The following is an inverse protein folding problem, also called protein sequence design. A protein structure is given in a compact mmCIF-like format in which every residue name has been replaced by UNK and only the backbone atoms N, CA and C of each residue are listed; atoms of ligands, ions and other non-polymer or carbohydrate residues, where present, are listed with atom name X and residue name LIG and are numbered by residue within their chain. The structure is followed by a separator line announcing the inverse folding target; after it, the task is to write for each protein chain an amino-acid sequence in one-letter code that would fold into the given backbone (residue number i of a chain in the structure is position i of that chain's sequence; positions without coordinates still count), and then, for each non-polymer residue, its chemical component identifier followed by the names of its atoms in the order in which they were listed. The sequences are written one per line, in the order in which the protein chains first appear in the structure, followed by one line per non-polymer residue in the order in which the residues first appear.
data_IF_532103872728
#
_entry.id   IF_532103872728
#
_cell.length_a   1.000
_cell.length_b   1.000
_cell.length_c   1.000
_cell.angle_alpha   90.00
_cell.angle_beta   90.00
_cell.angle_gamma   90.00
#
_symmetry.space_group_name_H-M   'P 1'
#
loop_
_entity.id
_entity.type
_entity.pdbx_description
1 polymer ?
#
# COMPACT_ATOMS: atom_id res chain seq x y z
N UNK A 1 -13.41 9.15 6.60
CA UNK A 1 -12.03 8.77 6.94
C UNK A 1 -12.09 7.56 5.70
N UNK A 2 -10.84 7.32 5.01
CA UNK A 2 -10.08 6.36 5.49
C UNK A 2 -10.05 5.78 6.36
N UNK A 3 -10.71 4.33 6.47
CA UNK A 3 -10.55 3.32 8.01
C UNK A 3 -9.21 2.45 7.85
N UNK A 4 -8.51 2.63 8.52
CA UNK A 4 -7.31 1.81 8.54
C UNK A 4 -8.05 0.24 9.22
N UNK A 5 -7.97 -0.84 8.68
CA UNK A 5 -9.03 -1.67 9.03
C UNK A 5 -7.95 -3.00 9.86
N UNK A 6 -6.99 -2.31 10.77
CA UNK A 6 -6.15 -3.24 11.48
C UNK A 6 -5.98 -4.78 10.79
N UNK A 7 -5.51 -5.01 9.51
CA UNK A 7 -5.48 -6.27 8.69
C UNK A 7 -4.07 -7.08 9.19
N UNK A 8 -4.66 -8.36 9.51
CA UNK A 8 -3.14 -9.19 10.03
C UNK A 8 -1.68 -9.01 8.95
N UNK A 9 -0.58 -8.45 10.10
CA UNK A 9 0.52 -7.70 9.03
C UNK A 9 1.37 -9.07 8.22
N UNK A 10 1.10 -10.34 8.18
CA UNK A 10 0.85 -11.37 7.69
C UNK A 10 0.16 -11.21 6.23
N UNK A 11 -1.06 -12.30 7.01
CA UNK A 11 -2.07 -12.56 5.68
C UNK A 11 -2.93 -11.42 5.24
N UNK A 12 -3.00 -10.64 5.67
CA UNK A 12 -3.75 -9.06 5.93
C UNK A 12 -5.43 -9.55 6.09
N UNK A 13 -5.80 -10.44 6.78
CA UNK A 13 -7.30 -10.79 7.06
C UNK A 13 -7.58 -9.66 8.20
N UNK A 14 -8.72 -9.15 8.01
CA UNK A 14 -9.33 -7.85 8.67
C UNK A 14 -10.56 -9.35 9.83
N UNK A 15 -10.50 -10.26 10.12
CA UNK A 15 -11.23 -11.25 10.63
C UNK A 15 -10.24 -12.26 11.53
N UNK A 16 -11.22 -12.63 12.29
CA UNK A 16 -10.12 -14.35 13.38
C UNK A 16 -9.78 -15.28 12.19
N UNK A 17 -10.66 -15.17 11.15
CA UNK A 17 -9.96 -16.32 9.70
C UNK A 17 -8.57 -16.02 9.25
N UNK A 18 -7.95 -16.36 9.46
CA UNK A 18 -6.65 -16.29 8.32
C UNK A 18 -6.01 -17.10 7.79
N UNK A 19 -5.49 -16.72 6.15
CA UNK A 19 -5.13 -17.78 5.44
C UNK A 19 -4.27 -18.81 5.87
N UNK A 20 -4.10 -20.00 5.05
CA UNK A 20 -3.28 -21.12 5.55
C UNK A 20 -2.06 -20.65 5.00
N UNK A 21 -0.65 -21.00 6.19
CA UNK A 21 0.71 -20.25 5.99
C UNK A 21 0.85 -19.42 6.92
N UNK A 22 -0.41 -18.40 7.02
CA UNK A 22 -0.25 -17.10 8.37
C UNK A 22 0.91 -17.51 9.44
N UNK A 23 1.89 -17.05 9.83
CA UNK A 23 2.53 -16.57 10.74
C UNK A 23 1.44 -16.42 12.21
N UNK A 24 0.50 -15.98 11.96
CA UNK A 24 -0.31 -15.58 13.00
C UNK A 24 -1.37 -16.55 12.86
N UNK A 25 -1.65 -16.93 12.28
CA UNK A 25 -3.05 -17.78 12.44
C UNK A 25 -3.00 -18.66 13.89
N UNK A 26 -4.69 -18.21 14.45
CA UNK A 26 -5.50 -18.71 15.32
C UNK A 26 -5.07 -17.73 16.05
N UNK A 27 -4.98 -16.32 15.92
CA UNK A 27 -4.44 -15.17 16.82
C UNK A 27 -5.83 -14.11 16.34
N UNK A 28 -6.57 -14.31 17.54
CA UNK A 28 -8.10 -13.62 17.45
C UNK A 28 -7.36 -11.90 17.11
N UNK A 29 -8.40 -11.51 15.76
CA UNK A 29 -8.30 -10.11 15.28
C UNK A 29 -8.53 -9.37 16.30
N UNK A 30 -8.77 -8.86 17.61
CA UNK A 30 -8.48 -8.04 18.34
C UNK A 30 -7.07 -7.46 19.19
N UNK A 31 -6.91 -9.32 19.57
CA UNK A 31 -5.34 -9.10 19.41
C UNK A 31 -3.75 -8.36 18.27
N UNK A 32 -5.04 -8.50 16.89
CA UNK A 32 -3.80 -7.83 15.70
C UNK A 32 -4.53 -6.47 16.12
N UNK A 33 -5.39 -5.93 16.26
CA UNK A 33 -5.91 -4.42 16.35
C UNK A 33 -5.12 -3.92 17.38
N UNK A 34 -5.13 -4.56 19.08
CA UNK A 34 -4.24 -4.21 19.55
C UNK A 34 -2.60 -3.82 19.54
N UNK A 35 -2.17 -4.55 18.98
CA UNK A 35 -0.54 -4.68 18.72
C UNK A 35 -0.35 -3.41 17.63
N UNK A 36 -1.50 -2.95 16.19
CA UNK A 36 -1.37 -1.61 15.93
C UNK A 36 -1.66 -0.65 17.04
N UNK A 37 -2.39 -0.86 17.85
CA UNK A 37 -2.75 -0.02 18.77
C UNK A 37 -2.22 0.77 19.61
N UNK A 38 -1.51 -0.06 20.37
CA UNK A 38 -0.55 -0.32 21.45
C UNK A 38 0.56 1.05 20.49
N UNK A 39 1.20 0.96 19.47
CA UNK A 39 2.22 1.42 19.01
C UNK A 39 2.11 2.49 17.99
N UNK A 40 0.56 3.26 17.50
CA UNK A 40 0.04 4.22 17.43
C UNK A 40 -0.39 5.27 18.31
N UNK A 41 -0.77 4.61 19.67
CA UNK A 41 -0.86 5.02 20.70
C UNK A 41 0.20 5.81 21.31
N UNK A 42 1.42 5.18 21.32
CA UNK A 42 2.65 6.02 21.85
C UNK A 42 3.38 6.92 20.41
N UNK A 43 2.83 6.45 19.47
CA UNK A 43 3.44 7.66 18.48
C UNK A 43 2.35 8.66 18.47
N UNK A 44 1.07 8.99 18.65
CA UNK A 44 0.77 10.18 18.66
C UNK A 44 0.81 10.80 20.11
N UNK A 45 1.63 9.99 21.74
CA UNK A 45 1.99 11.14 22.30
C UNK A 45 3.49 12.25 21.85
N UNK A 46 4.01 11.37 20.52
CA UNK A 46 5.31 11.82 19.91
C UNK A 46 6.40 11.10 19.43
N UNK A 47 6.83 11.97 18.16
CA UNK A 47 8.29 11.06 17.73
C UNK A 47 8.97 10.52 18.77
N UNK A 48 9.54 8.90 18.48
CA UNK A 48 10.17 8.36 19.21
C UNK A 48 11.06 7.32 18.42
N UNK A 49 12.18 7.29 19.09
CA UNK A 49 13.09 5.63 18.26
C UNK A 49 12.52 4.27 18.91
N UNK A 50 12.38 3.34 17.77
CA UNK A 50 11.94 1.78 17.69
C UNK A 50 12.44 1.33 19.22
N UNK A 51 13.79 1.65 20.08
CA UNK A 51 13.66 1.42 21.53
C UNK A 51 12.78 2.22 22.39
N UNK A 52 12.50 3.03 22.72
CA UNK A 52 11.36 3.58 23.47
C UNK A 52 10.05 3.52 23.15
N UNK A 53 9.42 2.99 21.88
CA UNK A 53 8.09 2.64 20.89
C UNK A 53 8.53 1.14 22.06
N UNK A 54 9.26 0.78 21.90
CA UNK A 54 8.98 -1.04 22.63
C UNK A 54 8.78 -1.15 23.80
N UNK A 55 9.70 -0.19 24.52
CA UNK A 55 9.99 0.57 26.18
C UNK A 55 8.14 0.82 26.68
N UNK A 56 7.57 1.38 25.82
CA UNK A 56 6.41 2.07 25.80
C UNK A 56 5.28 1.85 25.77
N UNK A 57 5.23 0.83 24.72
CA UNK A 57 4.52 0.18 24.30
C UNK A 57 3.63 -0.54 25.21
N UNK A 58 1.81 -0.05 25.54
CA UNK A 58 1.11 -0.53 26.88
C UNK A 58 1.32 -2.40 26.67
N UNK A 59 1.40 -3.01 25.56
CA UNK A 59 1.19 -4.36 25.75
C UNK A 59 2.37 -4.92 25.17
N UNK A 60 2.64 -6.16 25.75
CA UNK A 60 4.06 -7.40 25.51
C UNK A 60 4.59 -7.21 23.96
N UNK A 61 5.84 -6.42 24.24
CA UNK A 61 6.28 -6.30 22.19
C UNK A 61 6.77 -7.64 22.03
N UNK A 62 5.92 -8.00 21.21
CA UNK A 62 6.08 -9.70 20.63
C UNK A 62 6.42 -9.81 18.99
N UNK A 63 6.27 -10.72 18.43
CA UNK A 63 6.27 -11.18 16.85
C UNK A 63 5.08 -10.54 16.13
N UNK A 64 4.30 -10.41 16.58
CA UNK A 64 3.09 -9.10 16.51
C UNK A 64 3.20 -7.95 16.32
N UNK A 65 3.77 -7.54 17.25
CA UNK A 65 4.38 -5.94 17.31
C UNK A 65 5.11 -5.65 16.36
N UNK A 66 6.38 -6.80 16.00
CA UNK A 66 7.26 -6.16 15.58
C UNK A 66 6.57 -6.25 14.25
N UNK A 67 5.82 -7.10 13.42
CA UNK A 67 5.33 -7.58 12.45
C UNK A 67 4.11 -5.98 12.02
N UNK A 68 3.69 -5.54 12.86
CA UNK A 68 2.78 -4.64 12.83
C UNK A 68 3.34 -3.15 12.98
N UNK A 69 4.79 -3.32 13.43
CA UNK A 69 5.48 -1.83 12.99
C UNK A 69 6.05 -2.14 11.74
N UNK A 70 6.58 -3.22 11.03
CA UNK A 70 7.07 -3.35 9.87
C UNK A 70 6.01 -3.01 8.80
N UNK A 71 4.95 -3.44 8.95
CA UNK A 71 3.98 -3.07 8.12
C UNK A 71 3.59 -1.62 8.43
N UNK A 72 3.65 -0.65 9.06
CA UNK A 72 3.30 0.15 9.48
C UNK A 72 4.20 0.90 8.50
N UNK A 73 5.83 0.75 8.87
CA UNK A 73 6.59 1.58 7.87
C UNK A 73 6.67 1.25 6.35
N UNK A 74 5.82 0.09 6.05
CA UNK A 74 5.87 -0.19 4.70
C UNK A 74 5.20 0.02 3.96
N UNK A 75 3.73 0.26 4.67
CA UNK A 75 2.25 1.09 3.88
C UNK A 75 2.47 2.62 4.29
N UNK A 76 4.33 2.96 4.57
CA UNK A 76 4.09 4.41 4.86
C UNK A 76 3.48 5.24 5.65
N UNK A 77 2.94 4.50 6.68
CA UNK A 77 2.04 5.39 7.84
C UNK A 77 2.59 5.62 9.14
N UNK A 78 4.48 5.36 8.99
CA UNK A 78 5.54 5.58 9.89
C UNK A 78 6.25 6.00 9.18
N UNK A 79 6.52 7.06 9.25
CA UNK A 79 8.33 7.58 8.47
C UNK A 79 8.80 7.40 9.63
N UNK A 80 10.30 6.42 9.05
CA UNK A 80 11.31 6.94 10.09
C UNK A 80 12.24 7.58 9.28
N UNK A 81 12.50 8.87 10.19
CA UNK A 81 13.75 10.05 9.45
C UNK A 81 14.74 9.25 9.59
N UNK A 82 15.90 9.98 8.76
CA UNK A 82 17.11 9.50 8.90
C UNK A 82 18.12 9.37 9.69
N UNK A 83 17.38 9.85 11.34
CA UNK A 83 18.17 9.74 12.58
C UNK A 83 17.61 8.49 13.32
N UNK A 84 16.58 7.30 12.67
CA UNK A 84 16.25 6.58 13.16
C UNK A 84 15.22 6.55 13.89
N UNK A 85 14.10 8.12 13.71
CA UNK A 85 13.14 8.72 14.45
C UNK A 85 12.03 8.13 14.01
N UNK A 86 10.99 7.51 14.46
CA UNK A 86 9.85 6.97 14.22
C UNK A 86 8.90 8.30 14.71
N UNK A 87 7.82 8.40 13.64
CA UNK A 87 6.92 9.18 13.62
C UNK A 87 5.66 8.91 12.66
N UNK A 88 4.18 9.12 12.89
CA UNK A 88 2.94 9.12 12.06
C UNK A 88 3.37 10.22 11.10
N UNK A 89 2.68 9.83 9.84
CA UNK A 89 2.48 10.80 9.19
C UNK A 89 1.30 10.93 9.45
N UNK A 90 0.66 12.41 9.53
CA UNK A 90 -0.66 13.34 8.91
C UNK A 90 -1.39 12.79 8.14
N UNK A 91 -3.05 12.66 7.97
CA UNK A 91 -3.54 12.68 6.57
C UNK A 91 -3.02 13.17 5.37
N UNK A 92 -2.33 14.25 5.91
CA UNK A 92 -1.77 15.23 4.35
C UNK A 92 -0.82 14.69 4.03
N UNK A 93 0.48 14.50 5.22
CA UNK A 93 1.39 14.02 5.01
C UNK A 93 1.56 12.42 4.33
N UNK A 94 0.63 11.95 4.71
CA UNK A 94 0.16 10.69 4.12
C UNK A 94 0.20 10.84 2.44
N UNK A 95 -0.78 11.77 2.43
CA UNK A 95 -1.05 11.99 0.82
C UNK A 95 -0.46 12.50 -0.10
N UNK A 96 0.35 13.22 0.33
CA UNK A 96 1.53 14.22 -0.44
C UNK A 96 2.80 12.86 -0.86
N UNK A 97 3.44 12.16 0.52
CA UNK A 97 4.30 11.31 0.66
C UNK A 97 3.67 9.74 -0.26
N UNK A 98 2.41 9.57 -0.17
CA UNK A 98 2.12 8.37 -1.03
C UNK A 98 1.31 8.08 -1.69
N UNK A 99 1.64 9.49 -2.51
CA UNK A 99 1.08 9.64 -3.80
C UNK A 99 1.98 9.14 -5.00
N UNK A 100 3.26 9.45 -4.94
CA UNK A 100 4.49 8.43 -5.36
C UNK A 100 4.60 7.44 -4.73
N UNK A 101 4.75 6.53 -5.51
CA UNK A 101 5.59 5.29 -5.37
C UNK A 101 7.03 5.14 -5.20
N UNK A 102 8.05 5.49 -4.35
CA UNK A 102 9.87 5.32 -4.28
C UNK A 102 10.57 4.09 -4.12
N UNK A 103 9.63 2.87 -4.41
CA UNK A 103 10.47 1.41 -4.32
C UNK A 103 10.16 0.74 -5.08
N UNK A 104 10.94 -0.19 -5.60
CA UNK A 104 10.71 -0.91 -7.14
C UNK A 104 9.59 -2.35 -6.17
N UNK A 105 8.57 -2.46 -7.13
CA UNK A 105 8.66 -2.06 -8.86
C UNK A 105 7.66 -1.29 -8.96
N UNK A 106 6.92 -0.47 -7.73
CA UNK A 106 5.80 0.51 -8.01
C UNK A 106 6.76 1.81 -8.74
N UNK A 107 7.94 2.19 -8.61
CA UNK A 107 8.60 3.34 -8.79
C UNK A 107 8.59 3.17 -10.43
N UNK A 108 8.62 2.14 -11.15
CA UNK A 108 9.09 1.92 -12.74
C UNK A 108 7.66 2.21 -13.21
N UNK A 109 6.88 1.74 -12.72
CA UNK A 109 5.32 1.41 -13.04
C UNK A 109 4.75 3.68 -13.54
N UNK A 110 4.92 3.92 -12.29
CA UNK A 110 4.61 5.00 -11.68
C UNK A 110 5.61 6.33 -12.63
N UNK A 111 6.72 6.11 -12.93
CA UNK A 111 7.28 6.83 -13.76
C UNK A 111 7.43 7.10 -15.07
N UNK A 112 6.97 5.74 -15.37
CA UNK A 112 7.18 5.07 -17.07
C UNK A 112 5.82 4.75 -17.73
N UNK A 113 4.69 4.57 -16.62
CA UNK A 113 3.47 4.32 -16.69
C UNK A 113 3.43 2.86 -17.42
N UNK A 114 2.48 2.46 -18.12
CA UNK A 114 2.70 0.90 -19.21
C UNK A 114 2.78 0.63 -20.03
N UNK A 115 3.00 0.02 -20.95
CA UNK A 115 3.64 -0.43 -22.52
C UNK A 115 2.75 -1.74 -23.19
N UNK A 116 2.51 -1.29 -24.27
CA UNK A 116 1.97 -2.76 -24.77
C UNK A 116 2.67 -4.08 -24.17
N UNK A 117 1.15 -5.25 -24.02
CA UNK A 117 2.20 -6.50 -23.40
C UNK A 117 1.93 -6.43 -21.93
N UNK A 118 2.20 -5.29 -21.33
CA UNK A 118 1.52 -4.96 -19.67
C UNK A 118 0.50 -3.83 -19.36
N UNK A 119 -0.27 -3.65 -19.80
CA UNK A 119 -1.29 -2.63 -19.44
C UNK A 119 -2.09 -2.62 -18.42
N UNK A 120 -2.82 -3.75 -18.50
CA UNK A 120 -3.35 -4.80 -17.67
C UNK A 120 -2.83 -4.83 -16.18
N UNK A 121 -1.90 -5.61 -15.94
CA UNK A 121 -1.04 -6.11 -14.63
C UNK A 121 -0.31 -4.32 -14.16
N UNK A 122 -0.39 -3.43 -14.66
CA UNK A 122 -0.13 -2.10 -14.47
C UNK A 122 -0.89 -1.41 -14.04
N UNK A 123 -1.93 -1.19 -14.21
CA UNK A 123 -3.29 -0.55 -14.32
C UNK A 123 -3.65 -1.55 -12.46
N UNK A 124 -3.50 -2.39 -12.69
CA UNK A 124 -3.63 -3.62 -11.44
C UNK A 124 -3.29 -2.84 -10.64
N UNK A 125 -1.77 -3.07 -10.69
CA UNK A 125 -1.33 -2.44 -9.61
C UNK A 125 -1.15 -1.20 -9.20
N UNK A 126 -1.26 -0.26 -10.04
CA UNK A 126 -1.66 0.96 -9.23
C UNK A 126 -2.72 0.83 -8.36
N UNK A 127 -3.83 0.57 -9.37
CA UNK A 127 -4.76 0.34 -8.17
C UNK A 127 -4.63 -0.21 -7.08
N UNK A 128 -4.49 -0.95 -7.01
CA UNK A 128 -4.19 -2.13 -5.57
C UNK A 128 -3.17 -1.25 -4.88
N UNK A 129 -2.07 -0.93 -5.19
CA UNK A 129 -0.84 0.02 -4.62
C UNK A 129 -1.82 1.01 -3.82
N UNK A 130 -2.55 2.27 -4.44
CA UNK A 130 -3.36 3.04 -3.94
C UNK A 130 -4.69 2.63 -2.70
N UNK A 131 -5.44 1.46 -3.03
CA UNK A 131 -6.04 0.65 -2.27
C UNK A 131 -4.97 0.71 -0.60
N UNK A 132 -4.60 0.16 -1.02
CA UNK A 132 -3.12 -0.42 0.08
C UNK A 132 -2.83 0.25 1.15
N UNK A 133 -2.24 1.95 0.33
CA UNK A 133 -1.71 3.05 1.16
C UNK A 133 -3.33 3.48 1.48
N UNK A 134 -4.01 3.28 1.38
CA UNK A 134 -5.76 3.75 1.89
C UNK A 134 -6.13 5.22 1.19
N UNK A 135 -5.94 5.42 -0.06
CA UNK A 135 -6.59 6.60 -1.00
C UNK A 135 -8.08 5.85 -0.79
N UNK A 136 -9.06 6.44 -0.43
CA UNK A 136 -9.94 6.13 -0.94
C UNK A 136 -10.48 5.81 -2.66
N UNK A 137 -11.83 5.54 -2.89
CA UNK A 137 -11.83 4.75 -4.73
C UNK A 137 -11.76 5.84 -5.22
N UNK A 138 -12.74 7.09 -4.93
CA UNK A 138 -12.38 8.48 -5.62
C UNK A 138 -11.33 8.76 -6.02
N UNK A 139 -10.14 9.17 -5.06
CA UNK A 139 -8.84 9.55 -5.26
C UNK A 139 -7.82 8.54 -5.97
N UNK A 140 -8.41 6.95 -5.45
CA UNK A 140 -8.18 6.19 -6.63
C UNK A 140 -7.80 6.38 -8.03
N UNK A 141 -9.40 6.43 -8.08
CA UNK A 141 -9.62 6.48 -10.12
C UNK A 141 -9.23 7.98 -10.15
N UNK A 142 -8.73 9.22 -9.70
CA UNK A 142 -8.08 10.37 -10.11
C UNK A 142 -6.57 9.97 -10.37
N UNK A 143 -6.04 9.71 -9.29
CA UNK A 143 -4.58 9.28 -9.45
C UNK A 143 -4.60 8.76 -10.57
N UNK A 144 -5.03 7.14 -10.56
CA UNK A 144 -4.77 6.25 -11.65
C UNK A 144 -4.98 7.34 -12.73
N UNK A 145 -6.27 7.78 -13.02
CA UNK A 145 -6.35 8.15 -14.31
C UNK A 145 -5.32 9.47 -14.66
N UNK A 146 -4.52 10.01 -13.92
CA UNK A 146 -3.84 10.73 -13.84
C UNK A 146 -2.86 10.61 -14.51
N UNK A 147 -2.30 9.52 -13.91
CA UNK A 147 -0.99 8.16 -14.14
C UNK A 147 -1.32 7.85 -15.29
N UNK A 148 -2.37 7.30 -15.91
CA UNK A 148 -2.19 6.98 -17.20
C UNK A 148 -2.04 8.66 -18.49
N UNK A 149 -2.60 9.30 -18.08
CA UNK A 149 -2.37 10.43 -18.86
C UNK A 149 -0.99 11.04 -19.14
N UNK A 150 -0.57 11.27 -17.86
CA UNK A 150 0.97 12.21 -17.24
C UNK A 150 2.37 11.05 -17.75
N UNK A 151 2.17 9.72 -17.57
CA UNK A 151 2.86 8.80 -18.24
C UNK A 151 3.03 8.72 -20.15
N UNK A 152 1.67 9.25 -20.34
CA UNK A 152 1.89 8.79 -21.84
C UNK A 152 0.97 7.19 -22.08
N UNK A 153 1.13 6.87 -21.01
CA UNK A 153 0.60 5.44 -20.97
C UNK A 153 -0.75 5.58 -21.93
N UNK A 154 -1.88 6.33 -21.51
CA UNK A 154 -2.88 6.34 -22.44
C UNK A 154 -2.75 6.65 -24.29
N UNK A 155 -2.16 7.48 -24.50
CA UNK A 155 -1.44 7.65 -25.98
C UNK A 155 -1.09 6.60 -26.60
N UNK A 156 -0.33 5.18 -26.04
CA UNK A 156 0.01 4.95 -26.52
C UNK A 156 -0.69 3.17 -26.76
N UNK A 157 -2.03 3.36 -26.73
CA UNK A 157 -3.18 2.30 -27.21
C UNK A 157 -3.04 1.20 -26.51
N UNK A 158 -3.82 0.96 -26.97
CA UNK A 158 -4.32 -1.23 -26.83
C UNK A 158 -5.05 -1.15 -25.42
N UNK A 159 -6.31 -0.05 -25.19
CA UNK A 159 -6.99 -0.27 -24.32
C UNK A 159 -8.62 -0.10 -25.05
N UNK A 160 -9.50 -1.21 -24.73
CA UNK A 160 -10.41 -1.82 -25.38
C UNK A 160 -11.46 -0.08 -24.93
N UNK A 161 -11.87 0.35 -23.73
CA UNK A 161 -12.01 1.82 -23.66
C UNK A 161 -11.89 2.94 -24.31
N UNK A 162 -13.24 3.26 -24.07
CA UNK A 162 -12.89 4.83 -24.85
C UNK A 162 -12.04 6.26 -23.90
N UNK A 163 -12.28 6.18 -22.63
CA UNK A 163 -11.92 7.24 -21.56
C UNK A 163 -11.15 6.62 -20.73
N UNK A 164 -9.83 6.89 -20.13
CA UNK A 164 -8.74 6.58 -19.28
C UNK A 164 -9.86 6.07 -18.11
N UNK A 165 -11.02 6.98 -17.60
CA UNK A 165 -12.11 6.92 -16.49
C UNK A 165 -12.65 5.58 -16.25
N UNK A 166 -13.23 5.31 -17.58
CA UNK A 166 -13.95 4.17 -18.01
C UNK A 166 -13.50 2.93 -17.62
N UNK A 167 -11.74 3.03 -18.28
CA UNK A 167 -11.40 1.58 -18.25
C UNK A 167 -10.83 1.28 -16.05
N UNK A 168 -10.61 2.23 -15.37
CA UNK A 168 -10.46 2.57 -13.97
C UNK A 168 -11.51 2.38 -13.32
N UNK A 169 -12.77 2.46 -13.76
CA UNK A 169 -13.71 2.30 -13.07
C UNK A 169 -14.60 0.46 -13.58
N UNK A 170 -13.97 -0.08 -14.59
CA UNK A 170 -14.46 -1.53 -15.18
C UNK A 170 -13.52 -2.18 -13.86
N UNK A 171 -12.35 -1.34 -13.32
CA UNK A 171 -11.31 -2.31 -12.50
C UNK A 171 -11.25 -1.77 -10.90
N UNK A 172 -12.56 -1.59 -10.70
CA UNK A 172 -13.14 -0.64 -9.35
C UNK A 172 -13.18 -2.01 -8.28
N UNK A 173 -13.33 -3.01 -9.41
CA UNK A 173 -13.44 -4.85 -7.90
C UNK A 173 -11.93 -4.98 -7.82
N UNK A 174 -10.66 -4.54 -8.53
CA UNK A 174 -9.11 -4.37 -7.77
C UNK A 174 -9.06 -3.84 -6.68
N UNK A 175 -9.68 -2.89 -6.54
CA UNK A 175 -10.00 -1.83 -5.27
C UNK A 175 -10.62 -2.46 -4.03
N UNK A 176 -12.18 -3.11 -4.46
CA UNK A 176 -13.02 -3.65 -3.46
C UNK A 176 -12.39 -5.15 -2.96
N UNK A 177 -12.01 -5.73 -3.40
CA UNK A 177 -11.36 -6.90 -3.23
C UNK A 177 -9.84 -7.03 -2.09
N UNK A 178 -8.94 -6.33 -2.49
CA UNK A 178 -8.15 -5.70 -1.35
C UNK A 178 -6.97 -6.67 -2.01
N UNK A 179 -6.74 -6.72 -3.30
CA UNK A 179 -5.87 -7.53 -4.05
C UNK A 179 -4.10 -7.06 -2.92
N UNK A 180 -3.38 -8.26 -3.88
CA UNK A 180 -1.68 -7.97 -3.64
C UNK A 180 -1.66 -6.97 -4.76
N UNK A 181 -0.54 -6.47 -5.00
CA UNK A 181 0.25 -5.24 -6.17
C UNK A 181 1.42 -6.32 -6.66
N UNK A 182 2.38 -6.47 -5.86
CA UNK A 182 3.71 -7.03 -5.78
C UNK A 182 3.87 -7.96 -7.39
N UNK A 183 3.05 -8.77 -7.67
CA UNK A 183 3.25 -9.78 -8.69
C UNK A 183 2.77 -9.38 -9.94
N UNK A 184 2.04 -8.32 -10.11
CA UNK A 184 1.06 -7.58 -11.09
C UNK A 184 2.05 -7.12 -11.51
N UNK A 185 2.21 -5.64 -10.44
CA UNK A 185 3.75 -4.67 -10.53
C UNK A 185 5.17 -5.37 -11.29
N UNK A 186 5.58 -6.60 -10.58
CA UNK A 186 6.53 -7.42 -10.87
C UNK A 186 6.51 -7.94 -12.74
N UNK A 187 5.60 -8.13 -13.04
CA UNK A 187 5.44 -8.62 -14.35
C UNK A 187 5.25 -7.96 -14.81
N UNK A 188 4.88 -6.55 -14.89
CA UNK A 188 4.52 -5.45 -15.87
C UNK A 188 5.89 -4.70 -15.75
N UNK A 189 7.02 -4.68 -14.73
CA UNK A 189 7.65 -4.29 -14.83
C UNK A 189 8.91 -4.79 -15.66
N UNK A 190 8.86 -5.92 -15.91
CA UNK A 190 9.83 -6.69 -16.66
C UNK A 190 9.15 -6.57 -18.19
N UNK A 191 8.39 -6.48 -18.12
CA UNK A 191 8.28 -5.68 -19.97
C UNK A 191 7.91 -4.04 -20.19
N UNK A 192 8.28 -3.11 -18.95
CA UNK A 192 8.95 -1.77 -19.32
C UNK A 192 10.31 -2.37 -19.75
N UNK A 193 10.88 -2.77 -18.64
CA UNK A 193 12.50 -2.97 -18.65
C UNK A 193 13.12 -3.06 -20.37
N UNK A 194 12.09 -3.98 -20.73
CA UNK A 194 12.55 -4.92 -22.32
C UNK A 194 12.09 -3.83 -23.06
N UNK A 195 10.97 -2.93 -22.78
CA UNK A 195 10.30 -1.72 -23.89
C UNK A 195 11.53 -0.71 -23.47
N UNK A 196 12.08 -0.65 -23.04
CA UNK A 196 13.20 0.53 -23.20
C UNK A 196 14.15 0.12 -23.35
N UNK A 197 15.15 -1.06 -23.46
CA UNK A 197 16.04 -1.71 -23.70
C UNK A 197 16.18 -1.48 -25.68
#
# INVERSE_FOLDING_TARGET
MPHFDYPCPDCRATTSLHDADCQFEGTPWVDVERAYVDIVSVLTGGPCDEETLRREAPGEWGALQQSALSRLKRDDRISEAKSGVLRLLTAEEFREEVSEPTHEPMRTLFTYGSVPGCHDNAVFAMIAWYEMVGLSWPETRENVVNWLRETGTWDRGGFEEATPAELVEKKRHVYEAGYGWKEKATSAKRIIDRYRA
#
